data_IF_975043659195
#
_entry.id   IF_975043659195
#
_cell.length_a   1.000
_cell.length_b   1.000
_cell.length_c   1.000
_cell.angle_alpha   90.00
_cell.angle_beta   90.00
_cell.angle_gamma   90.00
#
_symmetry.space_group_name_H-M   'P 1'
#
loop_
_entity.id
_entity.type
_entity.pdbx_description
1 polymer ?
#
# COMPACT_ATOMS: atom_id res chain seq x y z
N UNK A 1 -15.14 9.38 -24.45
CA UNK A 1 -14.18 10.65 -23.45
C UNK A 1 -12.95 11.48 -24.15
N UNK A 2 -12.78 12.48 -24.90
CA UNK A 2 -11.29 12.18 -24.95
C UNK A 2 -10.61 13.18 -23.77
N UNK A 3 -9.73 12.64 -23.11
CA UNK A 3 -8.60 13.31 -21.89
C UNK A 3 -7.90 14.54 -22.98
N UNK A 4 -8.17 15.30 -22.00
CA UNK A 4 -7.37 16.33 -22.49
C UNK A 4 -5.85 16.48 -21.94
N UNK A 5 -4.39 16.81 -22.84
CA UNK A 5 -3.01 16.38 -22.68
C UNK A 5 -2.59 16.68 -21.05
N UNK A 6 -3.32 17.53 -20.47
CA UNK A 6 -2.55 17.66 -18.79
C UNK A 6 -3.20 16.48 -18.27
N UNK A 7 -4.14 16.13 -18.24
CA UNK A 7 -5.01 14.78 -17.55
C UNK A 7 -4.07 13.41 -17.83
N UNK A 8 -4.35 12.93 -19.35
CA UNK A 8 -3.55 11.95 -19.28
C UNK A 8 -2.34 12.27 -19.13
N UNK A 9 -1.20 13.37 -19.19
CA UNK A 9 0.08 12.96 -18.37
C UNK A 9 0.07 12.92 -16.97
N UNK A 10 -1.01 13.39 -16.38
CA UNK A 10 -0.48 12.96 -14.96
C UNK A 10 -0.94 11.01 -14.65
N UNK A 11 -2.15 10.31 -15.59
CA UNK A 11 -2.13 8.85 -15.24
C UNK A 11 -0.75 8.51 -16.25
N UNK A 12 -0.01 8.99 -17.14
CA UNK A 12 1.00 8.63 -17.36
C UNK A 12 2.23 8.67 -16.34
N UNK A 13 2.24 9.67 -15.76
CA UNK A 13 3.24 9.57 -14.76
C UNK A 13 3.00 8.79 -13.35
N UNK A 14 1.94 8.90 -13.30
CA UNK A 14 0.97 7.83 -12.11
C UNK A 14 1.76 6.61 -12.57
N UNK A 15 1.67 5.85 -13.74
CA UNK A 15 2.23 4.80 -14.22
C UNK A 15 3.51 4.37 -13.83
N UNK A 16 4.33 5.70 -14.73
CA UNK A 16 5.88 5.73 -14.51
C UNK A 16 6.39 5.44 -12.89
N UNK A 17 5.46 6.28 -11.90
CA UNK A 17 6.35 6.15 -10.56
C UNK A 17 5.75 4.52 -9.86
N UNK A 18 4.57 3.93 -10.38
CA UNK A 18 4.18 2.53 -10.02
C UNK A 18 5.16 1.77 -10.82
N UNK A 19 5.69 1.72 -11.82
CA UNK A 19 5.89 0.76 -11.94
C UNK A 19 7.88 0.85 -11.69
N UNK A 20 8.25 2.41 -11.40
CA UNK A 20 9.28 2.73 -10.93
C UNK A 20 9.98 1.81 -9.77
N UNK A 21 8.47 2.56 -8.55
CA UNK A 21 8.66 1.52 -7.19
C UNK A 21 8.60 0.30 -7.09
N UNK A 22 8.10 -0.66 -8.30
CA UNK A 22 7.96 -1.94 -8.83
C UNK A 22 9.14 -2.63 -8.77
N UNK A 23 9.63 -1.87 -10.09
CA UNK A 23 11.16 -2.25 -10.26
C UNK A 23 12.22 -2.14 -9.58
N UNK A 24 12.25 -0.93 -8.68
CA UNK A 24 13.06 -0.70 -7.54
C UNK A 24 12.97 -2.16 -6.16
N UNK A 25 12.24 -2.15 -6.01
CA UNK A 25 11.65 -3.01 -4.95
C UNK A 25 11.99 -4.29 -5.49
N UNK A 26 11.60 -4.75 -6.38
CA UNK A 26 12.01 -6.34 -7.27
C UNK A 26 13.61 -6.66 -7.02
N UNK A 27 14.50 -5.44 -7.68
CA UNK A 27 15.40 -5.25 -8.27
C UNK A 27 16.33 -5.92 -6.54
N UNK A 28 15.42 -5.27 -5.14
CA UNK A 28 16.09 -5.60 -3.65
C UNK A 28 15.47 -6.79 -3.25
N UNK A 29 15.20 -7.78 -4.17
CA UNK A 29 14.56 -8.98 -3.82
C UNK A 29 13.79 -8.89 -2.74
N UNK A 30 12.10 -7.94 -3.25
CA UNK A 30 11.38 -7.74 -2.22
C UNK A 30 10.35 -8.50 -3.16
N UNK A 31 9.10 -9.26 -2.55
CA UNK A 31 8.14 -10.03 -3.19
C UNK A 31 6.80 -8.89 -3.17
N UNK A 32 6.30 -8.71 -4.24
CA UNK A 32 5.01 -8.36 -4.38
C UNK A 32 4.11 -8.72 -3.88
N UNK A 33 3.25 -8.62 -3.09
CA UNK A 33 1.95 -9.89 -2.52
C UNK A 33 0.36 -8.95 -2.44
N UNK A 34 -0.23 -9.84 -2.35
CA UNK A 34 -1.18 -9.10 -2.11
C UNK A 34 -2.04 -9.79 -0.71
N UNK A 35 -2.47 -9.29 0.00
CA UNK A 35 -3.37 -9.20 0.96
C UNK A 35 -4.84 -8.78 1.02
N UNK A 36 -5.59 -9.83 1.63
CA UNK A 36 -6.99 -9.46 2.17
C UNK A 36 -7.39 -7.90 2.33
N UNK A 37 -8.51 -7.52 1.38
CA UNK A 37 -8.53 -6.02 2.01
C UNK A 37 -9.98 -5.82 2.56
N UNK A 38 -10.90 -7.53 2.69
CA UNK A 38 -12.06 -7.30 3.64
C UNK A 38 -10.92 -7.93 4.85
N UNK A 39 -11.45 -7.67 6.43
CA UNK A 39 -10.99 -8.31 7.55
C UNK A 39 -12.24 -8.75 8.36
N UNK A 40 -11.77 -9.46 9.16
CA UNK A 40 -12.89 -9.95 10.45
C UNK A 40 -12.71 -8.67 11.44
N UNK A 41 -11.56 -8.00 11.48
CA UNK A 41 -10.89 -7.24 12.73
C UNK A 41 -9.92 -6.18 11.90
N UNK A 42 -10.64 -4.89 12.37
CA UNK A 42 -9.39 -3.87 12.02
C UNK A 42 -8.48 -3.70 12.49
N UNK A 43 -7.43 -3.55 11.58
CA UNK A 43 -6.21 -3.19 12.46
C UNK A 43 -4.98 -2.41 11.93
N UNK A 44 -3.71 -2.21 11.56
CA UNK A 44 -2.87 -1.98 11.04
C UNK A 44 -2.24 -0.55 11.10
N UNK A 45 -3.33 0.18 11.64
CA UNK A 45 -3.60 1.94 11.85
C UNK A 45 -4.66 2.52 12.74
N UNK A 46 -4.21 3.86 13.21
CA UNK A 46 -5.41 3.96 13.69
C UNK A 46 -6.20 5.21 13.04
N UNK A 47 -7.07 4.63 12.40
CA UNK A 47 -8.00 5.34 11.58
C UNK A 47 -9.77 4.34 11.81
N UNK A 48 -10.41 5.01 11.20
CA UNK A 48 -11.79 4.74 11.48
C UNK A 48 -12.40 3.69 10.28
N UNK A 49 -12.60 2.54 10.30
CA UNK A 49 -12.57 1.63 9.29
C UNK A 49 -14.09 1.93 8.19
N UNK A 50 -14.30 1.31 7.15
CA UNK A 50 -15.66 1.19 6.31
C UNK A 50 -16.30 -0.34 7.36
N UNK A 51 -17.41 -0.16 7.45
CA UNK A 51 -18.13 -1.39 7.83
C UNK A 51 -18.65 -2.05 6.43
N UNK A 52 -18.57 -3.48 6.19
CA UNK A 52 -19.46 -3.94 4.74
C UNK A 52 -20.23 -5.31 5.75
N UNK A 53 -20.84 -5.76 4.78
CA UNK A 53 -22.12 -7.25 5.53
C UNK A 53 -21.44 -8.38 4.69
N UNK A 54 -21.08 -9.70 4.60
CA UNK A 54 -21.24 -10.33 3.63
C UNK A 54 -22.28 -11.57 4.21
N UNK A 55 -23.00 -11.60 2.72
CA UNK A 55 -24.49 -12.08 2.99
C UNK A 55 -24.82 -13.33 3.41
N UNK A 56 -23.92 -14.48 2.65
CA UNK A 56 -24.21 -15.37 3.13
C UNK A 56 -22.93 -16.24 3.80
N UNK A 57 -21.91 -15.63 4.89
CA UNK A 57 -21.52 -15.76 6.00
C UNK A 57 -22.09 -15.34 7.10
N UNK A 58 -23.15 -14.42 6.71
CA UNK A 58 -24.28 -13.45 7.95
C UNK A 58 -23.28 -12.96 8.83
N UNK A 59 -22.40 -12.13 8.37
CA UNK A 59 -20.83 -11.56 9.12
C UNK A 59 -20.76 -10.07 8.61
N UNK A 60 -20.30 -9.55 9.80
CA UNK A 60 -19.90 -7.73 8.99
C UNK A 60 -18.22 -8.12 9.23
N UNK A 61 -17.75 -7.59 7.96
CA UNK A 61 -16.28 -7.11 7.60
C UNK A 61 -15.93 -5.93 7.85
N UNK A 62 -14.84 -5.31 7.43
CA UNK A 62 -14.07 -4.00 7.56
C UNK A 62 -13.25 -3.90 6.57
N UNK A 63 -13.66 -2.64 5.81
CA UNK A 63 -12.63 -2.45 4.48
C UNK A 63 -10.97 -2.44 4.92
N UNK A 64 -10.01 -2.72 4.88
CA UNK A 64 -8.75 -2.23 5.47
C UNK A 64 -8.35 -1.04 5.16
N UNK A 65 -7.63 -0.82 6.75
CA UNK A 65 -6.88 0.66 7.30
C UNK A 65 -5.80 0.96 6.48
N UNK A 66 -5.13 -0.56 6.44
CA UNK A 66 -3.16 -0.72 6.29
C UNK A 66 -3.59 -2.48 6.19
N UNK A 67 -2.64 -2.41 5.00
CA UNK A 67 -1.91 -4.28 5.09
C UNK A 67 -1.08 -4.50 6.23
N UNK A 68 -1.03 -3.91 7.10
CA UNK A 68 0.42 -4.01 8.33
C UNK A 68 0.52 -5.53 8.36
N UNK A 69 -0.52 -5.90 9.24
CA UNK A 69 -0.70 -7.12 9.73
C UNK A 69 -1.01 -8.28 9.39
N UNK A 70 -1.20 -8.57 8.14
CA UNK A 70 -1.23 -9.30 7.15
C UNK A 70 0.58 -9.54 6.49
N UNK A 71 1.14 -7.85 6.33
CA UNK A 71 2.89 -8.56 5.69
C UNK A 71 3.60 -8.45 6.75
N UNK A 72 3.22 -8.39 8.28
CA UNK A 72 4.17 -8.57 9.18
C UNK A 72 4.05 -10.61 9.72
N UNK A 73 2.72 -11.10 9.23
CA UNK A 73 2.72 -12.26 8.99
C UNK A 73 3.39 -13.27 8.46
N UNK A 74 3.79 -12.64 6.91
CA UNK A 74 4.32 -12.90 6.28
C UNK A 74 5.39 -13.39 6.37
N UNK A 75 6.09 -12.05 6.67
CA UNK A 75 7.59 -11.76 7.67
C UNK A 75 7.63 -12.88 8.82
N UNK A 76 6.98 -13.18 9.59
CA UNK A 76 6.92 -14.00 10.60
C UNK A 76 7.16 -15.47 10.16
N UNK A 77 5.81 -15.93 8.68
CA UNK A 77 5.96 -16.82 8.03
C UNK A 77 7.45 -17.01 7.38
N UNK A 78 8.45 -16.57 7.42
CA UNK A 78 9.39 -16.73 6.88
C UNK A 78 9.82 -16.12 5.44
N UNK A 79 9.25 -15.44 4.74
CA UNK A 79 9.11 -14.25 3.43
C UNK A 79 10.24 -13.10 4.33
N UNK A 80 11.76 -12.88 3.97
CA UNK A 80 12.23 -11.54 4.85
C UNK A 80 11.87 -10.34 4.13
N UNK A 81 11.48 -10.29 2.57
CA UNK A 81 11.41 -9.23 2.00
C UNK A 81 9.50 -9.29 0.97
N UNK A 82 9.07 -8.61 2.05
CA UNK A 82 7.71 -8.53 1.24
C UNK A 82 6.84 -6.82 0.93
N UNK A 83 6.51 -6.67 -0.01
CA UNK A 83 5.78 -5.27 0.02
C UNK A 83 4.45 -5.65 -0.64
N UNK A 84 3.32 -4.51 -0.60
CA UNK A 84 1.98 -4.37 -1.23
C UNK A 84 1.96 -3.24 -1.75
N UNK A 85 1.42 -2.98 -2.95
CA UNK A 85 0.80 -1.61 -3.34
C UNK A 85 -0.61 -2.13 -3.88
N UNK A 86 -1.20 -1.15 -3.12
CA UNK A 86 -2.80 -1.67 -3.23
C UNK A 86 -3.16 -0.63 -2.60
N UNK A 87 -4.95 -0.46 -2.38
CA UNK A 87 -6.11 0.55 -1.53
C UNK A 87 -5.96 0.12 -0.70
N UNK A 88 -6.19 1.38 0.17
CA UNK A 88 -6.72 1.38 1.30
C UNK A 88 -8.18 1.97 1.53
N UNK A 89 -8.40 2.48 2.87
CA UNK A 89 -10.16 2.57 2.78
C UNK A 89 -9.67 3.12 4.73
N UNK A 90 -10.09 4.49 4.52
CA UNK A 90 -10.31 5.02 5.81
C UNK A 90 -11.35 6.33 5.91
N UNK A 91 -12.59 5.78 6.34
CA UNK A 91 -13.45 6.32 6.83
C UNK A 91 -13.12 7.36 7.65
N UNK A 92 -13.02 8.84 7.24
CA UNK A 92 -12.72 10.07 7.88
C UNK A 92 -12.82 11.21 6.60
N UNK A 93 -12.43 12.31 7.78
CA UNK A 93 -13.12 13.43 7.02
C UNK A 93 -12.23 14.27 5.56
N UNK A 94 -12.52 14.57 4.36
CA UNK A 94 -12.46 14.49 2.93
C UNK A 94 -11.94 16.01 3.26
N UNK A 95 -10.48 16.10 2.92
CA UNK A 95 -9.75 17.55 2.55
C UNK A 95 -8.74 17.20 1.53
N UNK A 96 -8.13 18.29 0.82
CA UNK A 96 -7.09 18.28 -0.15
C UNK A 96 -6.26 17.31 -0.03
N UNK A 97 -5.97 16.66 1.09
CA UNK A 97 -4.66 15.81 1.05
C UNK A 97 -5.25 14.42 1.73
N UNK A 98 -6.46 14.04 1.48
CA UNK A 98 -7.06 13.13 2.61
C UNK A 98 -8.53 12.55 1.49
N UNK A 99 -8.28 11.46 1.38
CA UNK A 99 -9.39 10.65 0.55
C UNK A 99 -9.71 9.66 1.00
N UNK A 100 -10.91 9.19 0.96
CA UNK A 100 -11.43 8.06 1.68
C UNK A 100 -10.89 6.36 1.31
N UNK A 101 -10.58 6.48 -0.35
CA UNK A 101 -9.65 5.31 -0.64
C UNK A 101 -8.60 6.52 -1.27
N UNK A 102 -7.69 5.20 -1.11
CA UNK A 102 -6.45 5.55 -1.25
C UNK A 102 -5.01 5.03 -2.01
N UNK A 103 -4.53 4.82 -2.22
CA UNK A 103 -2.93 4.09 -2.48
C UNK A 103 -2.04 4.36 -1.96
N UNK A 104 -1.35 2.88 -1.50
CA UNK A 104 -0.12 2.64 -0.66
C UNK A 104 0.74 1.80 -1.10
N UNK A 105 1.95 2.12 -0.68
CA UNK A 105 2.90 1.01 -1.07
C UNK A 105 3.96 1.16 0.92
N UNK A 106 3.73 -0.20 0.93
CA UNK A 106 4.03 -0.47 2.18
C UNK A 106 4.81 -1.89 2.10
N UNK A 107 6.08 -1.73 2.94
CA UNK A 107 7.23 -2.97 2.72
C UNK A 107 7.54 -3.24 3.81
N UNK A 108 7.89 -4.24 4.54
CA UNK A 108 8.59 -5.09 5.44
C UNK A 108 9.92 -5.54 5.27
N UNK A 109 10.89 -5.67 5.81
CA UNK A 109 11.96 -5.88 5.42
C UNK A 109 12.68 -6.91 6.70
N UNK A 110 12.77 -8.14 7.43
CA UNK A 110 13.37 -8.69 8.16
C UNK A 110 14.67 -8.45 8.41
N UNK A 111 15.41 -8.74 9.39
CA UNK A 111 16.47 -8.18 9.94
C UNK A 111 17.48 -6.66 9.90
N UNK A 112 16.51 -6.06 8.79
CA UNK A 112 16.61 -4.59 8.90
C UNK A 112 16.50 -3.67 9.96
N UNK A 113 17.27 -2.73 10.45
CA UNK A 113 16.90 -1.29 11.27
C UNK A 113 16.18 0.03 10.41
N UNK A 114 15.95 0.61 10.98
CA UNK A 114 15.48 1.95 10.60
C UNK A 114 16.28 2.92 10.01
N UNK A 115 17.68 2.62 10.16
CA UNK A 115 18.47 3.21 9.56
C UNK A 115 18.51 2.90 7.99
N UNK A 116 18.51 1.67 7.88
CA UNK A 116 18.59 0.74 6.31
C UNK A 116 17.48 1.15 5.67
N UNK A 117 16.23 1.54 6.51
CA UNK A 117 15.37 2.10 5.47
C UNK A 117 15.05 3.32 5.11
N UNK A 118 15.48 4.39 6.14
CA UNK A 118 15.59 5.28 5.83
C UNK A 118 17.34 5.70 4.42
N UNK A 119 17.97 5.16 4.64
CA UNK A 119 19.03 4.83 3.33
C UNK A 119 18.12 4.38 2.14
N UNK A 120 17.66 3.59 2.18
CA UNK A 120 16.79 2.99 1.29
C UNK A 120 15.20 3.90 0.13
N UNK A 121 15.00 4.75 1.27
CA UNK A 121 13.74 5.51 1.12
C UNK A 121 14.72 6.79 -0.07
N UNK A 122 15.39 7.41 0.88
CA UNK A 122 16.42 8.29 0.55
C UNK A 122 17.21 8.26 -1.25
N UNK A 123 17.69 6.59 -1.32
CA UNK A 123 17.75 6.25 -2.75
C UNK A 123 16.61 5.68 -3.82
N UNK A 124 15.53 5.77 -3.23
CA UNK A 124 14.57 5.42 -4.08
C UNK A 124 13.83 6.53 -4.50
N UNK A 125 14.16 8.00 -3.47
CA UNK A 125 12.72 9.28 -4.12
C UNK A 125 14.33 9.72 -4.89
N UNK A 126 15.10 10.22 -4.43
CA UNK A 126 16.15 10.83 -5.23
C UNK A 126 16.29 9.98 -6.43
N UNK A 127 16.17 8.60 -6.39
CA UNK A 127 16.56 8.22 -8.03
C UNK A 127 14.86 8.39 -8.79
N UNK A 128 13.93 8.05 -8.37
CA UNK A 128 12.72 8.03 -9.15
C UNK A 128 12.68 9.40 -9.25
N UNK A 129 13.12 10.73 -9.19
CA UNK A 129 12.86 12.33 -9.85
C UNK A 129 13.84 12.21 -10.96
N UNK A 130 15.07 11.94 -10.87
CA UNK A 130 16.14 11.76 -11.99
C UNK A 130 15.80 11.68 -13.13
#
# INVERSE_FOLDING_TARGET
MILHNPVKKIFQRRNQCIDYLRNYLRNRDFIEVETPMMNMIPGGATARPFETFHNDLNMKLYMRIAPELYLKELIVGGLDRVFEIGKQFRNESIDMTHNPEFTTCELYWAYADYHDLMEMTEDLLSSMVK
#
